data_IF_478650831558
#
_entry.id   IF_478650831558
#
_cell.length_a   1.000
_cell.length_b   1.000
_cell.length_c   1.000
_cell.angle_alpha   90.00
_cell.angle_beta   90.00
_cell.angle_gamma   90.00
#
_symmetry.space_group_name_H-M   'P 1'
#
loop_
_entity.id
_entity.type
_entity.pdbx_description
1 polymer ?
#
# COMPACT_ATOMS: atom_id res chain seq x y z
N UNK A 1 -4.66 3.44 8.18
CA UNK A 1 -3.25 4.20 7.55
C UNK A 1 -3.15 3.63 6.49
N UNK A 2 -2.30 4.37 5.42
CA UNK A 2 -2.36 3.64 4.37
C UNK A 2 -0.76 4.35 3.86
N UNK A 3 0.37 2.96 3.16
CA UNK A 3 1.56 3.56 2.82
C UNK A 3 1.80 3.23 1.28
N UNK A 4 2.66 4.26 1.00
CA UNK A 4 3.41 4.05 -0.52
C UNK A 4 4.95 4.00 -0.66
N UNK A 5 5.66 2.98 -0.08
CA UNK A 5 7.06 2.41 0.17
C UNK A 5 8.06 2.87 -0.60
N UNK A 6 7.55 3.45 -1.95
CA UNK A 6 8.30 3.99 -2.86
C UNK A 6 8.11 5.66 -2.73
N UNK A 7 7.21 6.09 -2.19
CA UNK A 7 7.20 7.75 -1.61
C UNK A 7 7.92 8.19 0.03
N UNK A 8 7.49 7.04 0.69
CA UNK A 8 7.60 7.57 1.97
C UNK A 8 7.31 6.17 2.68
N UNK A 9 8.77 5.35 3.15
CA UNK A 9 9.01 4.27 3.84
C UNK A 9 8.28 3.91 4.85
N UNK A 10 8.46 4.93 5.69
CA UNK A 10 8.38 5.26 7.58
C UNK A 10 6.90 5.95 8.05
N UNK A 11 5.99 6.41 6.98
CA UNK A 11 5.38 7.01 7.60
C UNK A 11 3.90 7.29 6.83
N UNK A 12 3.00 6.97 7.22
CA UNK A 12 1.62 6.56 6.32
C UNK A 12 1.23 8.10 5.18
N UNK A 13 0.96 8.04 4.00
CA UNK A 13 0.52 9.19 3.14
C UNK A 13 -0.72 9.37 3.99
N UNK A 14 -1.44 8.44 3.98
CA UNK A 14 -2.70 8.66 4.39
C UNK A 14 -3.01 7.78 5.62
N UNK A 15 -4.00 9.06 6.77
CA UNK A 15 -4.34 8.18 7.91
C UNK A 15 -6.33 9.06 7.69
N UNK A 16 -6.67 8.05 7.99
CA UNK A 16 -8.32 8.06 8.18
C UNK A 16 -8.55 7.40 9.04
N UNK A 17 -9.22 7.91 10.15
CA UNK A 17 -10.30 7.37 11.00
C UNK A 17 -11.81 6.91 10.48
N UNK A 18 -12.27 5.51 10.05
CA UNK A 18 -12.76 4.65 9.09
C UNK A 18 -14.48 4.64 10.34
N UNK A 19 -13.92 4.29 11.40
CA UNK A 19 -14.54 3.56 12.76
C UNK A 19 -14.75 4.02 13.89
N UNK A 20 -15.68 4.79 14.70
CA UNK A 20 -15.41 5.36 16.24
C UNK A 20 -14.47 4.07 16.77
N UNK A 21 -13.23 4.57 16.89
CA UNK A 21 -11.94 3.85 17.73
C UNK A 21 -12.62 3.22 18.97
N UNK A 22 -13.46 4.45 19.49
CA UNK A 22 -13.70 3.70 20.93
C UNK A 22 -15.07 2.43 21.27
N UNK A 23 -15.45 2.15 20.20
CA UNK A 23 -16.39 0.95 20.30
C UNK A 23 -16.35 -0.29 19.16
N UNK A 24 -15.25 0.23 18.22
CA UNK A 24 -15.20 -0.87 17.26
C UNK A 24 -14.02 -1.16 16.45
N UNK A 25 -13.26 -2.13 15.86
CA UNK A 25 -12.17 -2.35 15.89
C UNK A 25 -12.98 -3.07 14.00
N UNK A 26 -11.61 -2.77 13.40
CA UNK A 26 -11.37 -3.17 11.91
C UNK A 26 -10.89 -4.53 12.22
N UNK A 27 -11.04 -5.66 11.22
CA UNK A 27 -10.78 -6.57 11.29
C UNK A 27 -10.40 -7.40 10.28
N UNK A 28 -10.89 -6.99 8.97
CA UNK A 28 -10.91 -7.31 7.45
C UNK A 28 -10.40 -6.25 6.77
N UNK A 29 -9.60 -6.48 5.60
CA UNK A 29 -9.50 -5.43 4.70
C UNK A 29 -9.04 -6.40 3.26
N UNK A 30 -9.69 -5.62 2.29
CA UNK A 30 -9.22 -6.49 0.95
C UNK A 30 -9.52 -4.99 -0.09
N UNK A 31 -8.75 -5.53 -1.04
CA UNK A 31 -8.88 -4.73 -2.42
C UNK A 31 -9.85 -5.01 -3.58
N UNK A 32 -10.25 -4.08 -3.99
CA UNK A 32 -11.28 -4.50 -5.06
C UNK A 32 -10.12 -5.12 -6.26
N UNK A 33 -10.39 -6.26 -6.90
CA UNK A 33 -9.58 -6.29 -8.01
C UNK A 33 -9.94 -5.59 -9.42
N UNK A 34 -10.54 -4.77 -9.84
CA UNK A 34 -11.27 -4.18 -10.75
C UNK A 34 -11.40 -2.64 -10.25
N UNK A 35 -12.23 -2.21 -9.57
CA UNK A 35 -11.85 -0.55 -8.99
C UNK A 35 -11.11 0.11 -7.95
N UNK A 36 -10.81 0.99 -7.94
CA UNK A 36 -9.75 1.61 -7.12
C UNK A 36 -9.98 1.59 -5.59
N UNK A 37 -11.39 0.59 -4.97
CA UNK A 37 -11.41 0.76 -3.60
C UNK A 37 -10.97 -0.29 -2.83
N UNK A 38 -11.15 0.20 -1.15
CA UNK A 38 -11.33 -1.14 -0.16
C UNK A 38 -12.22 -1.64 0.16
N UNK A 39 -12.36 -2.50 0.60
CA UNK A 39 -13.72 -2.91 1.71
C UNK A 39 -12.82 -3.24 3.11
N UNK A 40 -13.87 -3.12 4.09
CA UNK A 40 -13.19 -2.80 5.32
C UNK A 40 -14.32 -3.35 6.09
N UNK A 41 -13.98 -4.55 6.87
CA UNK A 41 -15.07 -5.17 8.04
C UNK A 41 -14.43 -5.36 9.44
N UNK A 42 -15.54 -4.80 10.06
CA UNK A 42 -15.80 -4.53 11.76
C UNK A 42 -15.61 -5.63 12.19
N UNK A 43 -15.74 -5.45 13.38
CA UNK A 43 -16.09 -7.01 14.61
C UNK A 43 -17.14 -6.98 15.24
N UNK A 44 -18.01 -6.32 14.74
CA UNK A 44 -19.61 -6.03 14.39
C UNK A 44 -20.56 -6.16 13.53
N UNK A 45 -19.44 -7.04 12.53
CA UNK A 45 -20.21 -7.25 11.51
C UNK A 45 -20.52 -6.30 10.20
N UNK A 46 -20.29 -5.07 10.52
CA UNK A 46 -20.07 -4.05 9.62
C UNK A 46 -19.26 -4.12 8.31
N UNK A 47 -19.82 -3.67 7.13
CA UNK A 47 -18.63 -3.70 5.99
C UNK A 47 -19.00 -1.92 5.28
N UNK A 48 -17.62 -1.69 5.27
CA UNK A 48 -17.46 -0.18 4.76
C UNK A 48 -16.97 -0.22 3.72
N UNK A 49 -17.40 0.61 2.56
CA UNK A 49 -16.58 0.56 0.87
C UNK A 49 -15.87 2.40 1.50
N UNK A 50 -14.76 1.99 0.77
CA UNK A 50 -13.96 3.28 0.49
C UNK A 50 -13.39 3.41 -0.62
N UNK A 51 -12.86 4.65 -1.42
CA UNK A 51 -12.32 4.87 -2.70
C UNK A 51 -11.52 5.44 -2.45
N UNK A 52 -10.07 5.23 -3.07
CA UNK A 52 -9.21 5.43 -3.07
C UNK A 52 -8.72 6.68 -3.69
N UNK A 53 -8.08 8.12 -2.84
CA UNK A 53 -7.48 8.91 -3.80
C UNK A 53 -6.80 9.17 -4.77
N UNK A 54 -7.22 9.94 -5.91
CA UNK A 54 -6.09 9.86 -6.85
C UNK A 54 -4.80 9.66 -6.63
N UNK A 55 -4.03 10.28 -5.21
CA UNK A 55 -2.75 10.22 -5.41
C UNK A 55 -2.25 8.67 -5.46
N UNK A 56 -3.10 7.98 -4.56
CA UNK A 56 -2.99 6.73 -4.04
C UNK A 56 -2.84 5.90 -5.57
N UNK A 57 -3.48 6.35 -6.45
CA UNK A 57 -3.59 5.69 -8.30
C UNK A 57 -2.56 5.90 -9.07
N UNK A 58 -1.44 6.79 -8.87
CA UNK A 58 -0.88 7.47 -9.59
C UNK A 58 0.54 6.42 -9.85
N UNK A 59 0.29 5.85 -11.33
CA UNK A 59 1.59 5.02 -11.87
C UNK A 59 2.59 6.01 -12.29
N UNK A 60 4.42 5.85 -12.08
CA UNK A 60 5.09 6.31 -12.12
C UNK A 60 5.30 7.07 -13.74
N UNK A 61 5.29 8.38 -14.04
CA UNK A 61 5.16 8.97 -15.77
C UNK A 61 6.05 8.00 -16.18
N UNK A 62 5.73 7.91 -17.13
CA UNK A 62 6.69 7.44 -18.46
C UNK A 62 8.09 9.00 -18.64
N UNK A 63 9.26 8.44 -18.60
CA UNK A 63 10.06 9.70 -18.84
C UNK A 63 9.62 9.82 -20.43
N UNK A 64 9.93 11.10 -20.73
CA UNK A 64 9.70 11.03 -22.55
C UNK A 64 11.02 10.58 -22.89
N UNK A 65 10.89 9.57 -24.04
CA UNK A 65 11.71 9.41 -24.89
C UNK A 65 12.05 7.59 -24.38
N UNK A 66 11.55 7.26 -22.93
CA UNK A 66 11.86 5.82 -22.31
C UNK A 66 10.31 4.64 -22.49
N UNK A 67 10.02 4.05 -23.14
CA UNK A 67 9.17 3.45 -22.87
C UNK A 67 9.17 2.86 -21.51
N UNK A 68 7.96 3.33 -20.69
CA UNK A 68 8.06 2.61 -19.64
C UNK A 68 7.83 1.29 -19.45
N UNK A 69 8.49 0.48 -18.85
CA UNK A 69 8.58 -1.18 -18.62
C UNK A 69 7.31 -1.24 -17.76
N UNK A 70 6.14 -1.84 -18.35
CA UNK A 70 5.02 -2.36 -18.17
C UNK A 70 5.10 -4.03 -17.56
N UNK A 71 4.65 -4.54 -16.72
CA UNK A 71 4.20 -5.37 -15.61
C UNK A 71 4.65 -5.81 -14.72
N UNK A 72 4.21 -6.73 -14.21
CA UNK A 72 4.60 -7.45 -12.75
C UNK A 72 6.44 -7.44 -12.40
N UNK A 73 7.28 -7.73 -13.27
CA UNK A 73 8.47 -7.53 -13.12
C UNK A 73 9.12 -6.32 -12.69
N UNK A 74 8.54 -4.97 -13.22
CA UNK A 74 9.11 -4.17 -13.01
C UNK A 74 8.37 -4.00 -11.41
N UNK A 75 7.89 -4.17 -11.01
CA UNK A 75 7.42 -3.94 -9.71
C UNK A 75 7.62 -4.83 -8.70
N UNK A 76 7.92 -6.06 -9.20
CA UNK A 76 9.07 -7.01 -8.48
C UNK A 76 10.31 -6.38 -8.24
N UNK A 77 11.25 -6.26 -9.49
CA UNK A 77 12.15 -5.46 -9.28
C UNK A 77 11.94 -4.29 -8.23
N UNK A 78 11.40 -3.31 -8.44
CA UNK A 78 10.82 -1.87 -7.46
C UNK A 78 10.95 -2.66 -6.12
N UNK A 79 10.34 -3.62 -5.64
CA UNK A 79 10.35 -4.11 -4.49
C UNK A 79 11.39 -4.46 -3.77
N UNK A 80 12.19 -5.60 -4.51
CA UNK A 80 13.74 -5.76 -4.42
C UNK A 80 14.58 -5.09 -4.16
N UNK A 81 14.83 -4.53 -4.63
CA UNK A 81 15.32 -3.12 -4.21
C UNK A 81 14.58 -1.90 -3.33
N UNK A 82 13.55 -2.10 -2.76
CA UNK A 82 13.72 -1.46 -1.30
C UNK A 82 13.64 -2.38 -0.50
N UNK A 83 13.65 -3.64 -0.46
CA UNK A 83 13.96 -4.98 0.60
C UNK A 83 15.30 -4.96 0.60
N UNK A 84 16.29 -5.09 -0.21
CA UNK A 84 17.76 -4.68 -0.28
C UNK A 84 18.11 -3.48 0.74
N UNK A 85 17.69 -2.33 1.08
CA UNK A 85 17.90 -0.82 1.42
C UNK A 85 17.41 -1.21 2.69
N UNK A 86 16.48 -2.34 3.85
CA UNK A 86 16.26 -2.55 4.90
C UNK A 86 16.70 -3.74 5.47
N UNK A 87 17.02 -4.71 4.74
CA UNK A 87 17.55 -5.78 5.37
C UNK A 87 19.05 -5.50 6.34
N UNK A 88 18.42 -5.90 7.32
CA UNK A 88 20.09 -5.80 8.49
C UNK A 88 20.91 -7.00 7.87
N UNK A 89 22.41 -6.79 8.29
CA UNK A 89 23.30 -8.11 7.70
C UNK A 89 22.61 -8.92 8.43
N UNK A 90 22.85 -10.49 8.00
CA UNK A 90 22.76 -12.03 8.61
C UNK A 90 23.74 -11.60 9.60
N UNK A 91 23.13 -11.37 11.00
CA UNK A 91 24.07 -11.74 12.52
C UNK A 91 24.37 -12.97 12.34
N UNK A 92 25.98 -12.43 12.67
CA UNK A 92 27.38 -12.93 12.25
C UNK A 92 26.97 -13.90 13.76
N UNK A 93 27.14 -15.28 13.37
CA UNK A 93 27.28 -15.91 13.91
C UNK A 93 28.19 -16.28 14.66
N UNK A 94 28.57 -15.97 16.39
CA UNK A 94 29.45 -15.67 16.90
C UNK A 94 29.57 -17.43 17.47
#
# INVERSE_FOLDING_TARGET
>A
HVFDLNVNKYEALCEQVVVTKKKTKLTHIEFNPNYPMIIVGDDRGYVTSLKLSPNLRKMPKEKKGVEAAKGPEVEIAKMDKLLSLVREPPAEKK
#
